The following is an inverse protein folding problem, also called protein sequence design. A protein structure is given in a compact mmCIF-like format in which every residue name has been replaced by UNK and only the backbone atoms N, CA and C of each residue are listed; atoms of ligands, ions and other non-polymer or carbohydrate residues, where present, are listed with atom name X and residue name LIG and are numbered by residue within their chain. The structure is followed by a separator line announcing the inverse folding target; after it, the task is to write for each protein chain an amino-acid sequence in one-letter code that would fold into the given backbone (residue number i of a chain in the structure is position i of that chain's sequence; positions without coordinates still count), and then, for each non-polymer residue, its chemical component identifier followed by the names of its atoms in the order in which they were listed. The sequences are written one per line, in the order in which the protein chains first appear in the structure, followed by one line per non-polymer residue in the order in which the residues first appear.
data_IF_959184260160
#
_entry.id   IF_959184260160
#
_cell.length_a   1.000
_cell.length_b   1.000
_cell.length_c   1.000
_cell.angle_alpha   90.00
_cell.angle_beta   90.00
_cell.angle_gamma   90.00
#
_symmetry.space_group_name_H-M   'P 1'
#
loop_
_entity.id
_entity.type
_entity.pdbx_description
1 polymer ?
#
# COMPACT_ATOMS: atom_id res chain seq x y z
N UNK A 1 -7.54 -5.36 -10.30
CA UNK A 1 -7.69 -4.17 -9.05
C UNK A 1 -6.95 -3.14 -9.28
N UNK A 2 -5.67 -2.62 -8.61
CA UNK A 2 -4.90 -1.87 -8.19
C UNK A 2 -4.50 -0.77 -9.26
N UNK A 3 -4.74 -1.24 -11.05
CA UNK A 3 -4.95 -0.68 -11.75
C UNK A 3 -5.62 0.93 -12.21
N UNK A 4 -6.96 0.43 -11.19
CA UNK A 4 -7.74 1.35 -11.22
C UNK A 4 -7.34 2.84 -10.51
N UNK A 5 -6.57 2.59 -9.52
CA UNK A 5 -6.12 3.45 -8.71
C UNK A 5 -5.34 4.71 -9.80
N UNK A 6 -4.54 4.64 -10.52
CA UNK A 6 -3.54 5.41 -10.99
C UNK A 6 -4.30 5.97 -12.27
N UNK A 7 -4.90 5.03 -13.14
CA UNK A 7 -5.72 5.57 -13.87
C UNK A 7 -6.96 6.65 -13.52
N UNK A 8 -7.75 6.31 -12.29
CA UNK A 8 -8.62 7.22 -12.53
C UNK A 8 -8.08 8.59 -11.68
N UNK A 9 -6.83 8.24 -11.15
CA UNK A 9 -6.34 9.72 -10.62
C UNK A 9 -5.85 10.35 -12.17
N UNK A 10 -5.47 9.96 -12.65
CA UNK A 10 -4.51 10.41 -14.14
C UNK A 10 -5.74 11.42 -14.60
N UNK A 11 -7.20 10.57 -15.12
CA UNK A 11 -8.26 10.37 -15.37
C UNK A 11 -8.53 11.84 -14.82
N UNK A 12 -8.58 11.77 -13.84
CA UNK A 12 -9.14 12.83 -12.89
C UNK A 12 -8.62 14.58 -13.15
N UNK A 13 -7.12 14.21 -13.08
CA UNK A 13 -5.96 14.90 -13.30
C UNK A 13 -6.55 16.23 -14.42
N UNK A 14 -6.49 15.46 -15.53
CA UNK A 14 -6.94 15.29 -17.12
C UNK A 14 -7.90 16.54 -16.99
N UNK A 15 -9.23 15.42 -16.92
CA UNK A 15 -10.76 15.93 -16.85
C UNK A 15 -11.41 17.19 -16.13
N UNK A 16 -11.39 17.12 -14.66
CA UNK A 16 -11.51 18.09 -13.73
C UNK A 16 -11.49 19.46 -14.39
N UNK A 17 -9.80 19.92 -14.46
CA UNK A 17 -9.63 21.07 -14.80
C UNK A 17 -10.55 21.78 -15.55
N UNK A 18 -10.58 20.83 -16.76
CA UNK A 18 -11.41 21.21 -18.07
C UNK A 18 -12.53 21.23 -17.70
N UNK A 19 -13.59 20.56 -16.95
CA UNK A 19 -14.64 20.78 -16.76
C UNK A 19 -15.35 21.54 -16.30
N UNK A 20 -14.23 21.89 -14.43
CA UNK A 20 -14.99 22.81 -13.56
C UNK A 20 -13.52 23.84 -13.28
N UNK A 21 -13.11 24.70 -14.36
CA UNK A 21 -12.06 25.33 -14.62
C UNK A 21 -11.76 26.72 -13.13
N UNK A 22 -13.37 27.05 -12.62
CA UNK A 22 -13.63 28.18 -11.44
C UNK A 22 -13.23 27.13 -9.98
N UNK A 23 -13.22 26.63 -10.46
CA UNK A 23 -13.42 25.38 -8.68
C UNK A 23 -12.33 24.26 -8.39
N UNK A 24 -11.09 24.80 -9.70
CA UNK A 24 -9.97 23.87 -9.98
C UNK A 24 -8.70 25.40 -10.16
N UNK A 25 -7.68 24.71 -10.04
CA UNK A 25 -6.53 26.40 -10.36
C UNK A 25 -6.38 26.62 -11.34
N UNK A 26 -7.02 28.16 -11.49
CA UNK A 26 -6.74 29.08 -12.82
C UNK A 26 -5.65 28.61 -13.90
N UNK A 27 -4.80 28.85 -13.54
CA UNK A 27 -3.51 28.68 -14.13
C UNK A 27 -2.89 27.06 -14.48
N UNK A 28 -4.10 25.88 -14.23
CA UNK A 28 -3.52 24.58 -14.02
C UNK A 28 -3.07 24.17 -12.92
N UNK A 29 -2.62 22.90 -12.55
CA UNK A 29 -1.93 22.44 -11.41
C UNK A 29 -0.89 22.16 -11.31
N UNK A 30 -0.25 23.08 -9.93
CA UNK A 30 1.04 23.33 -9.39
C UNK A 30 1.55 22.12 -9.59
N UNK A 31 2.70 22.33 -9.81
CA UNK A 31 3.98 21.47 -10.16
C UNK A 31 4.18 20.82 -8.48
N UNK A 32 3.90 20.95 -7.79
CA UNK A 32 3.91 20.64 -5.84
C UNK A 32 3.00 19.28 -6.03
N UNK A 33 1.61 19.69 -6.66
CA UNK A 33 0.67 18.91 -6.68
C UNK A 33 1.02 17.23 -7.64
N UNK A 34 1.85 17.87 -9.04
CA UNK A 34 1.81 17.29 -9.99
C UNK A 34 2.83 15.90 -9.58
N UNK A 35 4.10 16.57 -8.46
CA UNK A 35 4.91 15.65 -8.33
C UNK A 35 4.15 14.92 -7.22
N UNK A 36 3.06 15.38 -6.12
CA UNK A 36 2.65 14.39 -5.43
C UNK A 36 1.60 13.18 -6.29
N UNK A 37 1.10 13.60 -7.68
CA UNK A 37 0.56 12.13 -8.51
C UNK A 37 1.06 11.85 -9.04
N UNK A 38 2.39 12.47 -9.48
CA UNK A 38 3.75 11.59 -9.80
C UNK A 38 4.37 10.18 -8.92
N UNK A 39 4.50 10.99 -7.51
CA UNK A 39 4.76 9.46 -6.61
C UNK A 39 3.95 8.61 -6.27
N UNK A 40 3.08 8.32 -6.28
CA UNK A 40 1.32 8.17 -6.08
C UNK A 40 1.02 6.94 -7.42
N UNK A 41 1.28 7.55 -8.76
CA UNK A 41 1.26 6.94 -9.62
C UNK A 41 2.44 5.84 -9.60
N UNK A 42 4.31 6.24 -9.16
CA UNK A 42 4.68 5.44 -9.37
C UNK A 42 4.78 4.57 -8.24
N UNK A 43 4.24 4.45 -7.17
CA UNK A 43 3.74 3.51 -6.17
C UNK A 43 3.01 2.28 -6.93
N UNK A 44 1.96 2.99 -7.34
CA UNK A 44 0.59 2.37 -8.29
C UNK A 44 1.51 1.12 -9.38
N UNK A 45 2.25 1.94 -9.98
CA UNK A 45 2.82 1.20 -11.11
C UNK A 45 3.98 0.43 -10.78
N UNK A 46 4.55 0.11 -9.64
CA UNK A 46 5.55 -0.88 -9.51
C UNK A 46 3.92 -2.18 -9.10
N UNK A 47 2.90 -1.26 -7.74
CA UNK A 47 2.05 -2.82 -7.26
C UNK A 47 0.81 -3.49 -8.63
N UNK A 48 0.80 -2.47 -9.77
CA UNK A 48 -0.48 -3.05 -10.27
C UNK A 48 -0.14 -3.27 -11.84
N UNK A 49 1.78 -3.07 -11.99
CA UNK A 49 1.99 -3.22 -13.36
C UNK A 49 3.26 -4.24 -12.83
N UNK A 50 4.30 -3.30 -12.43
CA UNK A 50 5.62 -4.32 -12.51
C UNK A 50 5.74 -5.99 -11.96
N UNK A 51 4.89 -5.50 -10.11
CA UNK A 51 4.86 -6.81 -9.26
C UNK A 51 4.01 -7.75 -10.20
N UNK A 52 2.54 -7.68 -10.48
CA UNK A 52 2.09 -9.32 -10.54
C UNK A 52 2.42 -9.43 -12.43
N UNK A 53 3.12 -8.52 -13.52
CA UNK A 53 3.48 -9.11 -14.50
C UNK A 53 4.58 -9.61 -14.42
N UNK A 54 5.78 -9.05 -13.62
CA UNK A 54 7.12 -9.90 -13.86
C UNK A 54 8.01 -10.66 -12.31
N UNK A 55 6.86 -10.09 -11.09
CA UNK A 55 7.97 -10.39 -10.18
C UNK A 55 7.17 -11.71 -9.43
N UNK A 56 5.87 -11.82 -9.13
CA UNK A 56 5.01 -12.59 -8.86
C UNK A 56 5.15 -14.16 -9.88
N UNK A 57 5.54 -15.13 -8.52
CA UNK A 57 5.86 -16.29 -9.61
C UNK A 57 4.21 -17.25 -9.73
N UNK A 58 3.20 -16.81 -9.24
CA UNK A 58 1.48 -17.30 -9.00
C UNK A 58 0.62 -16.22 -8.24
N UNK A 59 -0.53 -16.33 -8.26
CA UNK A 59 -1.53 -15.82 -7.36
C UNK A 59 -2.43 -16.71 -6.89
N UNK A 60 -2.94 -17.32 -6.03
CA UNK A 60 -3.70 -17.94 -5.90
C UNK A 60 -5.59 -17.47 -6.64
N UNK A 61 -6.16 -17.97 -6.83
CA UNK A 61 -7.64 -17.51 -7.45
C UNK A 61 -8.20 -16.69 -5.72
N UNK A 62 -8.60 -15.31 -6.43
CA UNK A 62 -9.54 -14.57 -5.69
C UNK A 62 -11.08 -14.46 -5.71
N UNK A 63 -11.79 -14.81 -4.61
CA UNK A 63 -12.92 -14.61 -4.84
C UNK A 63 -13.43 -13.04 -5.76
N UNK A 64 -14.05 -13.11 -6.14
CA UNK A 64 -15.18 -11.48 -7.20
C UNK A 64 -15.28 -10.78 -6.26
N UNK A 65 -16.03 -10.85 -4.71
CA UNK A 65 -16.23 -9.88 -4.06
C UNK A 65 -14.94 -9.26 -3.25
N UNK A 66 -13.78 -10.31 -3.32
CA UNK A 66 -12.98 -9.63 -2.48
C UNK A 66 -12.14 -8.46 -3.54
N UNK A 67 -12.13 -8.65 -4.93
CA UNK A 67 -11.69 -8.47 -5.97
C UNK A 67 -12.27 -6.65 -6.36
N UNK A 68 -13.82 -6.60 -6.15
CA UNK A 68 -14.93 -5.84 -6.74
C UNK A 68 -14.53 -4.97 -5.59
N UNK A 69 -14.28 -5.48 -4.31
CA UNK A 69 -14.65 -4.80 -3.18
C UNK A 69 -12.99 -3.81 -3.47
N UNK A 70 -11.97 -4.32 -3.45
CA UNK A 70 -10.74 -4.04 -3.35
C UNK A 70 -10.54 -2.79 -5.26
N UNK A 71 -11.33 -2.79 -6.07
CA UNK A 71 -11.34 -1.88 -7.14
C UNK A 71 -12.27 -0.55 -6.31
N UNK A 72 -13.46 -1.08 -6.15
CA UNK A 72 -14.53 0.27 -5.30
C UNK A 72 -13.29 1.03 -4.20
N UNK A 73 -12.80 0.29 -3.37
CA UNK A 73 -11.98 1.15 -2.41
C UNK A 73 -11.06 1.61 -2.93
N UNK A 74 -10.35 1.27 -4.04
CA UNK A 74 -9.08 1.81 -5.19
C UNK A 74 -9.92 3.10 -6.04
N UNK A 75 -10.75 3.17 -6.63
CA UNK A 75 -11.43 4.11 -7.23
C UNK A 75 -11.94 5.26 -6.26
N UNK A 76 -12.50 4.92 -4.94
CA UNK A 76 -13.15 6.14 -4.23
C UNK A 76 -11.98 6.36 -3.57
N UNK A 77 -10.59 6.21 -3.27
CA UNK A 77 -9.00 6.73 -2.75
C UNK A 77 -8.67 7.50 -3.93
N UNK A 78 -8.45 6.71 -5.24
CA UNK A 78 -8.00 7.72 -6.48
C UNK A 78 -8.92 8.80 -6.72
N UNK A 79 -10.47 9.16 -6.25
CA UNK A 79 -11.42 10.41 -6.51
C UNK A 79 -10.55 10.80 -5.41
N UNK A 80 -10.78 10.43 -4.23
CA UNK A 80 -10.58 11.83 -3.34
C UNK A 80 -9.34 12.42 -3.29
N UNK A 81 -8.11 11.62 -3.73
CA UNK A 81 -6.94 12.22 -3.58
C UNK A 81 -6.56 13.00 -5.08
N UNK A 82 -7.31 12.25 -6.19
CA UNK A 82 -7.66 13.34 -7.55
C UNK A 82 -8.60 14.63 -7.39
N UNK A 83 -9.27 14.88 -6.66
CA UNK A 83 -10.55 16.36 -6.47
C UNK A 83 -9.40 16.98 -5.69
N UNK A 84 -8.92 16.64 -4.23
CA UNK A 84 -7.97 17.42 -3.65
C UNK A 84 -6.60 17.65 -4.39
N UNK A 85 -5.70 16.66 -5.51
CA UNK A 85 -4.79 17.28 -6.00
C UNK A 85 -4.85 18.02 -7.25
N UNK A 86 -6.45 18.02 -7.61
CA UNK A 86 -6.46 19.30 -8.35
C UNK A 86 -7.10 20.77 -8.09
N UNK A 87 -7.15 20.74 -6.10
CA UNK A 87 -7.61 21.77 -5.33
C UNK A 87 -9.13 22.04 -5.60
N UNK A 88 -9.74 20.91 -5.56
CA UNK A 88 -10.85 20.74 -4.68
C UNK A 88 -11.20 21.28 -3.44
N UNK A 89 -11.93 22.27 -2.87
CA UNK A 89 -11.97 22.33 -1.21
C UNK A 89 -12.51 21.34 -0.73
N UNK A 90 -12.22 20.93 0.47
CA UNK A 90 -13.54 20.37 1.45
C UNK A 90 -14.15 21.42 1.74
N UNK A 91 -15.54 21.00 2.17
CA UNK A 91 -16.77 21.89 1.87
C UNK A 91 -17.11 22.07 3.28
N UNK A 92 -16.41 21.67 4.42
CA UNK A 92 -16.27 21.21 5.68
C UNK A 92 -16.02 23.35 6.28
N UNK A 93 -16.85 23.81 7.27
CA UNK A 93 -16.69 25.58 7.81
C UNK A 93 -15.42 25.51 8.37
N UNK A 94 -14.21 26.51 7.80
CA UNK A 94 -12.53 26.50 8.47
C UNK A 94 -12.76 26.25 10.21
N UNK A 95 -12.82 24.96 10.55
CA UNK A 95 -12.21 24.88 11.61
C UNK A 95 -10.97 24.77 11.33
N UNK A 96 -10.14 26.23 12.21
CA UNK A 96 -9.06 26.59 12.51
C UNK A 96 -7.66 26.14 11.66
N UNK A 97 -7.75 25.30 10.88
CA UNK A 97 -6.88 23.99 10.60
C UNK A 97 -6.32 25.17 8.93
N UNK A 98 -7.20 25.32 8.01
CA UNK A 98 -6.89 25.81 6.71
C UNK A 98 -6.25 27.32 7.14
N UNK A 99 -7.05 28.14 8.01
CA UNK A 99 -6.42 29.21 8.58
C UNK A 99 -5.47 29.58 9.15
N UNK A 100 -4.61 28.65 9.70
CA UNK A 100 -3.31 28.67 10.44
C UNK A 100 -2.65 28.22 9.11
N UNK A 101 -2.39 27.53 8.11
CA UNK A 101 -2.08 27.13 6.92
C UNK A 101 -1.95 27.98 5.71
N UNK A 102 -3.11 29.27 5.97
CA UNK A 102 -3.19 30.20 5.33
C UNK A 102 -2.76 31.19 5.46
N UNK A 103 -2.61 31.40 7.07
CA UNK A 103 -1.97 32.72 7.77
C UNK A 103 -0.54 32.10 7.42
N UNK A 104 -0.10 30.96 7.85
CA UNK A 104 1.49 30.72 7.56
C UNK A 104 1.88 30.82 6.03
N UNK A 105 1.34 30.69 5.04
CA UNK A 105 1.54 31.42 3.92
C UNK A 105 1.91 32.62 3.34
N UNK A 106 0.51 33.29 4.14
CA UNK A 106 0.53 34.73 4.17
C UNK A 106 1.37 35.45 4.73
N UNK A 107 2.30 34.91 5.65
CA UNK A 107 3.27 35.07 6.70
C UNK A 107 5.02 34.94 6.15
N UNK A 108 4.86 34.58 4.80
CA UNK A 108 6.02 33.71 4.57
C UNK A 108 6.95 32.78 5.53
N UNK A 109 6.26 32.61 6.74
CA UNK A 109 7.49 31.61 7.66
C UNK A 109 6.97 29.79 7.06
N UNK A 110 8.14 29.75 6.36
CA UNK A 110 8.65 28.19 5.61
C UNK A 110 9.18 27.66 6.78
N UNK A 111 9.19 27.95 7.93
CA UNK A 111 9.92 26.82 9.19
C UNK A 111 9.27 25.37 9.45
N UNK A 112 8.00 25.40 9.43
CA UNK A 112 7.56 23.89 9.11
C UNK A 112 7.29 23.34 8.03
N UNK A 113 7.61 24.02 6.72
CA UNK A 113 7.44 23.63 5.52
C UNK A 113 9.24 23.07 5.07
N UNK A 114 9.94 23.30 5.24
CA UNK A 114 11.42 23.36 5.01
C UNK A 114 11.81 22.03 5.35
N UNK A 115 11.76 22.08 6.60
CA UNK A 115 12.14 20.41 7.10
C UNK A 115 11.26 18.72 6.63
N UNK A 116 9.81 18.77 6.75
CA UNK A 116 8.69 17.98 6.23
C UNK A 116 8.55 17.44 4.82
N UNK A 117 9.54 18.88 3.50
CA UNK A 117 9.38 18.05 2.12
C UNK A 117 10.64 16.94 1.85
N UNK A 118 11.99 17.21 2.63
CA UNK A 118 12.98 16.55 2.35
C UNK A 118 12.44 15.39 3.23
N UNK A 119 12.16 15.56 4.49
CA UNK A 119 11.18 13.97 5.49
C UNK A 119 10.98 13.56 4.88
N UNK A 120 9.51 14.01 4.29
CA UNK A 120 8.87 13.17 4.17
C UNK A 120 8.98 12.26 2.28
N UNK A 121 9.87 13.03 1.63
CA UNK A 121 9.97 12.34 0.48
C UNK A 121 11.13 11.12 0.91
N UNK A 122 11.87 10.77 1.89
CA UNK A 122 13.25 10.54 2.15
C UNK A 122 12.22 9.37 2.64
N UNK A 123 10.86 9.61 3.88
CA UNK A 123 10.38 8.24 4.51
C UNK A 123 9.55 7.51 3.29
N UNK A 124 9.18 8.22 2.39
CA UNK A 124 8.36 7.74 0.97
C UNK A 124 8.85 7.04 -0.30
N UNK A 125 10.18 7.35 -0.41
CA UNK A 125 11.29 6.35 -1.01
C UNK A 125 12.02 5.17 -0.28
N UNK A 126 12.32 5.58 0.94
CA UNK A 126 12.60 4.40 1.96
C UNK A 126 11.99 3.45 2.34
N UNK A 127 10.62 3.95 2.27
CA UNK A 127 9.17 3.09 2.66
C UNK A 127 9.05 2.15 1.37
N UNK A 128 8.88 2.77 0.04
CA UNK A 128 9.19 2.44 -1.46
C UNK A 128 9.93 1.09 -1.23
N UNK A 129 11.30 1.74 -1.17
CA UNK A 129 12.32 0.64 -1.52
C UNK A 129 12.16 -0.85 -0.10
N UNK A 130 11.51 -0.09 1.03
CA UNK A 130 11.90 -1.51 2.06
C UNK A 130 10.79 -2.28 1.63
N UNK A 131 9.74 -1.77 1.22
CA UNK A 131 8.42 -2.45 0.64
C UNK A 131 8.60 -3.33 -0.55
N UNK A 132 9.42 -2.93 -1.33
CA UNK A 132 9.91 -4.00 -2.73
C UNK A 132 10.92 -4.55 -2.32
N UNK A 133 12.26 -4.16 -1.65
CA UNK A 133 12.74 -5.43 -1.33
C UNK A 133 12.11 -6.43 -0.53
N UNK A 134 11.54 -6.31 0.48
CA UNK A 134 10.80 -7.29 1.03
C UNK A 134 9.50 -8.46 0.17
N UNK A 135 9.61 -7.68 -0.56
CA UNK A 135 7.73 -8.32 -1.42
C UNK A 135 8.80 -9.15 -2.63
N UNK A 136 9.77 -8.87 -3.27
CA UNK A 136 10.82 -9.51 -3.95
C UNK A 136 11.42 -10.49 -3.52
N UNK A 137 12.12 -10.38 -1.97
CA UNK A 137 12.65 -11.52 -1.14
C UNK A 137 11.47 -12.51 -1.12
N UNK A 138 10.50 -12.09 -0.60
CA UNK A 138 9.32 -13.32 -0.82
C UNK A 138 8.91 -13.78 -1.63
N UNK A 139 8.77 -13.37 -2.74
CA UNK A 139 8.86 -13.72 -4.20
C UNK A 139 9.91 -14.57 -4.60
N UNK A 140 11.33 -14.12 -4.04
CA UNK A 140 12.17 -15.34 -4.47
C UNK A 140 12.39 -16.39 -3.76
N UNK A 141 12.00 -16.29 -2.38
CA UNK A 141 12.01 -17.84 -1.86
C UNK A 141 10.75 -18.61 -1.70
N UNK A 142 9.56 -18.50 -2.44
CA UNK A 142 8.53 -19.08 -3.12
C UNK A 142 9.27 -19.79 -4.32
N UNK A 143 10.01 -18.90 -5.20
CA UNK A 143 10.37 -19.73 -6.73
C UNK A 143 11.77 -20.64 -6.00
N UNK A 144 12.27 -20.22 -5.15
CA UNK A 144 13.29 -21.60 -4.61
C UNK A 144 13.10 -22.64 -4.18
N UNK A 145 11.73 -22.43 -3.77
CA UNK A 145 10.68 -23.44 -2.95
C UNK A 145 10.09 -24.87 -3.80
N UNK A 146 9.70 -24.01 -5.03
CA UNK A 146 8.91 -24.46 -5.81
C UNK A 146 10.02 -25.16 -6.54
N UNK A 147 11.01 -24.79 -7.06
CA UNK A 147 12.32 -25.03 -7.61
C UNK A 147 12.54 -26.75 -6.89
N UNK A 148 12.54 -26.17 -5.39
CA UNK A 148 13.61 -27.45 -4.78
C UNK A 148 12.81 -29.01 -4.85
N UNK A 149 11.20 -28.48 -4.66
CA UNK A 149 10.01 -29.89 -4.27
C UNK A 149 9.79 -29.97 -5.70
N UNK A 150 9.88 -29.41 -6.65
CA UNK A 150 9.53 -30.26 -8.46
C UNK A 150 11.19 -31.01 -8.66
N UNK A 151 12.35 -30.78 -7.90
CA UNK A 151 13.86 -31.48 -8.06
C UNK A 151 13.60 -32.91 -7.25
N UNK A 152 12.66 -32.64 -5.83
CA UNK A 152 13.20 -33.47 -5.21
C UNK A 152 11.50 -35.04 -5.38
N UNK A 153 10.28 -34.47 -5.97
CA UNK A 153 9.53 -35.19 -6.91
C UNK A 153 10.28 -36.01 -8.26
N UNK A 154 11.35 -35.20 -8.67
CA UNK A 154 11.71 -35.38 -9.91
C UNK A 154 12.42 -37.05 -9.48
N UNK A 155 13.83 -36.62 -9.12
CA UNK A 155 14.30 -37.29 -8.06
C UNK A 155 13.91 -38.88 -7.61
N UNK A 156 12.71 -38.79 -6.70
CA UNK A 156 11.90 -40.07 -6.13
C UNK A 156 11.39 -41.00 -7.48
N UNK A 157 11.06 -40.27 -8.36
CA UNK A 157 10.28 -40.54 -9.86
C UNK A 157 11.38 -41.70 -9.78
N UNK A 158 12.33 -41.12 -10.43
CA UNK A 158 14.06 -41.59 -11.16
C UNK A 158 14.32 -42.98 -10.27
N UNK A 159 13.87 -42.85 -8.78
CA UNK A 159 14.58 -44.10 -8.39
C UNK A 159 13.73 -45.36 -8.20
N UNK A 160 12.44 -44.85 -8.35
CA UNK A 160 11.37 -45.98 -7.83
C UNK A 160 11.34 -46.97 -9.95
N UNK A 161 12.05 -46.24 -10.93
CA UNK A 161 12.06 -46.93 -12.27
C UNK A 161 13.21 -47.89 -12.48
N UNK A 162 14.31 -47.86 -11.11
CA UNK A 162 15.31 -48.43 -10.92
C UNK A 162 15.19 -49.36 -10.22
N UNK A 163 14.26 -49.77 -9.67
CA UNK A 163 14.30 -50.91 -8.80
C UNK A 163 12.48 -51.78 -8.81
N UNK A 164 12.84 -52.74 -9.42
CA UNK A 164 11.96 -54.06 -9.25
C UNK A 164 11.47 -54.25 -10.90
N UNK A 165 12.05 -54.91 -11.67
CA UNK A 165 11.25 -56.36 -12.42
C UNK A 165 10.78 -56.90 -10.81
N UNK A 166 9.50 -56.93 -11.22
CA UNK A 166 8.25 -58.09 -10.72
C UNK A 166 7.05 -57.67 -10.25
N UNK A 167 6.41 -57.96 -10.98
CA UNK A 167 4.30 -58.40 -11.38
C UNK A 167 3.89 -58.14 -9.70
N UNK A 168 2.87 -57.07 -9.95
CA UNK A 168 1.32 -57.65 -9.65
C UNK A 168 0.87 -56.45 -9.70
N UNK A 169 -0.56 -56.57 -10.69
CA UNK A 169 -1.73 -55.95 -10.82
C UNK A 169 -2.24 -55.69 -9.47
N UNK A 170 -2.76 -53.80 -9.84
CA UNK A 170 -4.05 -53.71 -9.51
C UNK A 170 -4.22 -52.27 -9.09
N UNK A 171 -5.34 -51.46 -10.09
CA UNK A 171 -6.23 -50.22 -10.13
C UNK A 171 -4.95 -49.55 -10.69
N UNK A 172 -5.85 -48.72 -11.94
CA UNK A 172 -4.81 -47.27 -12.13
C UNK A 172 -5.53 -45.90 -11.70
N UNK A 173 -5.13 -45.28 -10.57
CA UNK A 173 -5.13 -44.57 -10.48
C UNK A 173 -4.78 -43.06 -11.08
N UNK A 174 -6.26 -42.99 -11.78
CA UNK A 174 -6.13 -41.62 -12.95
C UNK A 174 -4.81 -40.59 -12.68
N UNK A 175 -4.22 -40.64 -14.04
CA UNK A 175 -3.37 -39.90 -14.39
C UNK A 175 -4.35 -38.59 -14.92
N UNK A 176 -5.23 -38.07 -14.01
CA UNK A 176 -5.60 -36.92 -14.74
C UNK A 176 -4.33 -35.66 -15.14
N UNK A 177 -4.60 -35.79 -16.13
CA UNK A 177 -3.62 -34.49 -16.51
C UNK A 177 -4.00 -33.38 -15.84
N UNK A 178 -3.72 -32.48 -14.56
CA UNK A 178 -3.70 -31.19 -14.40
C UNK A 178 -2.65 -30.89 -13.72
N UNK A 179 -1.55 -30.35 -14.83
CA UNK A 179 -0.22 -29.81 -14.64
C UNK A 179 -0.82 -28.18 -13.01
N UNK A 180 -0.65 -29.01 -12.41
CA UNK A 180 -1.07 -27.94 -10.67
C UNK A 180 -0.25 -26.87 -10.95
N UNK A 181 0.15 -25.53 -11.03
CA UNK A 181 1.74 -24.60 -11.19
C UNK A 181 1.98 -24.74 -10.39
N UNK A 182 3.75 -24.99 -10.49
CA UNK A 182 4.41 -25.54 -9.71
C UNK A 182 4.88 -24.52 -8.51
N UNK A 183 4.14 -23.31 -8.27
CA UNK A 183 4.11 -22.19 -7.20
C UNK A 183 2.81 -22.10 -6.58
N UNK A 184 1.74 -23.30 -6.33
CA UNK A 184 0.48 -23.61 -5.58
C UNK A 184 0.94 -24.28 -4.74
N UNK A 185 0.17 -23.09 -3.14
CA UNK A 185 0.57 -23.66 -2.00
C UNK A 185 1.58 -24.01 -1.25
N UNK A 186 2.67 -23.03 -1.82
CA UNK A 186 4.13 -23.19 -1.15
C UNK A 186 4.13 -22.09 -0.33
N UNK A 187 4.42 -22.50 0.79
CA UNK A 187 4.72 -21.33 2.26
C UNK A 187 6.05 -22.10 2.71
N UNK A 188 6.83 -20.39 2.61
CA UNK A 188 7.81 -20.68 3.57
C UNK A 188 8.14 -19.94 4.63
N UNK A 189 8.64 -19.80 5.54
CA UNK A 189 8.92 -18.84 6.47
C UNK A 189 10.35 -17.92 5.96
N UNK A 190 10.33 -17.12 5.92
CA UNK A 190 11.74 -16.03 5.34
C UNK A 190 12.69 -16.21 6.48
N UNK A 191 13.90 -16.28 6.16
CA UNK A 191 15.03 -16.43 6.84
C UNK A 191 15.08 -15.39 8.09
N UNK A 192 15.86 -15.40 9.40
CA UNK A 192 15.59 -14.15 9.90
C UNK A 192 16.86 -13.07 9.70
N UNK A 193 16.94 -12.90 8.34
CA UNK A 193 18.08 -11.87 7.81
C UNK A 193 17.49 -10.35 7.01
N UNK A 194 18.20 -9.44 7.56
CA UNK A 194 17.73 -8.03 6.88
C UNK A 194 16.65 -7.66 7.71
N UNK A 195 15.69 -7.13 6.70
CA UNK A 195 14.65 -6.65 7.39
C UNK A 195 13.30 -8.15 7.99
N UNK A 196 13.69 -9.46 8.19
CA UNK A 196 13.15 -10.73 8.48
C UNK A 196 13.59 -10.79 9.77
N UNK A 197 14.62 -10.01 10.70
CA UNK A 197 15.07 -10.50 11.81
C UNK A 197 14.05 -10.36 12.85
N UNK A 198 13.41 -9.70 12.73
CA UNK A 198 12.08 -8.94 13.98
C UNK A 198 11.07 -9.23 13.46
N UNK A 199 10.70 -9.00 12.47
CA UNK A 199 9.05 -8.57 12.31
C UNK A 199 9.36 -10.07 10.80
N UNK A 200 7.76 -10.37 11.04
CA UNK A 200 7.48 -11.18 9.71
C UNK A 200 6.79 -10.61 8.23
N UNK A 201 6.18 -9.53 8.44
CA UNK A 201 5.89 -8.45 7.25
C UNK A 201 6.34 -6.94 7.24
N UNK A 202 7.65 -7.18 7.08
CA UNK A 202 8.08 -5.93 7.45
C UNK A 202 7.81 -5.04 5.83
N UNK A 203 7.63 -5.54 4.61
CA UNK A 203 6.69 -5.03 3.85
C UNK A 203 5.46 -4.30 3.71
N UNK A 204 4.56 -4.56 4.73
CA UNK A 204 3.50 -3.72 5.43
C UNK A 204 4.42 -2.61 6.19
N UNK A 205 4.98 -2.64 7.20
CA UNK A 205 5.43 -1.99 7.76
C UNK A 205 6.18 -0.71 6.99
N UNK A 206 7.04 -0.67 5.71
CA UNK A 206 7.40 -0.63 5.16
C UNK A 206 6.37 0.41 4.15
N UNK A 207 5.54 -0.33 3.64
CA UNK A 207 4.31 0.56 3.34
C UNK A 207 3.38 1.51 4.13
N UNK A 208 3.95 1.05 5.50
CA UNK A 208 3.18 2.52 6.42
C UNK A 208 3.93 3.30 6.40
N UNK A 209 5.12 2.88 6.16
CA UNK A 209 6.05 4.58 6.48
C UNK A 209 5.77 5.40 5.15
N UNK A 210 6.07 4.66 4.13
CA UNK A 210 6.11 5.10 2.42
C UNK A 210 4.27 6.19 2.38
N UNK A 211 3.43 5.88 3.17
CA UNK A 211 2.29 6.63 2.65
C UNK A 211 2.19 7.51 4.03
N UNK A 212 2.93 7.30 5.01
CA UNK A 212 3.70 8.27 6.26
C UNK A 212 4.17 9.36 5.81
N UNK A 213 5.23 9.17 4.91
CA UNK A 213 6.24 10.21 4.34
C UNK A 213 5.63 11.18 3.09
N UNK A 214 4.84 9.88 2.39
CA UNK A 214 3.20 11.03 1.53
C UNK A 214 2.41 11.58 2.29
N UNK A 215 2.21 11.77 3.12
CA UNK A 215 1.45 12.63 4.33
C UNK A 215 2.03 14.12 4.82
N UNK A 216 3.63 13.11 5.27
CA UNK A 216 4.45 14.80 5.39
C UNK A 216 4.89 15.68 4.41
N UNK A 217 5.19 14.93 3.14
CA UNK A 217 5.90 15.84 1.89
C UNK A 217 4.65 16.66 1.34
N UNK A 218 3.33 16.26 1.62
CA UNK A 218 2.20 16.44 1.35
C UNK A 218 1.89 17.86 1.96
N UNK A 219 1.40 17.40 3.26
CA UNK A 219 1.79 19.18 4.37
C UNK A 219 2.63 19.87 3.65
N UNK A 220 3.80 19.97 3.99
CA UNK A 220 5.41 20.66 3.33
C UNK A 220 5.04 21.62 2.16
N UNK A 221 4.33 20.74 1.29
CA UNK A 221 4.50 21.15 -0.70
C UNK A 221 2.90 21.17 -1.10
N UNK A 222 1.60 20.67 -0.68
CA UNK A 222 0.37 20.77 -1.39
C UNK A 222 0.19 22.40 -1.34
N UNK A 223 -0.38 22.69 -2.78
CA UNK A 223 -1.38 23.71 -2.97
C UNK A 223 -2.61 23.86 -2.65
N UNK A 224 -3.04 24.40 -1.89
CA UNK A 224 -4.53 24.53 -1.91
C UNK A 224 -4.98 25.93 -2.16
N UNK A 225 -6.74 25.68 -3.07
CA UNK A 225 -6.93 26.38 -3.85
C UNK A 225 -8.09 27.13 -2.81
N UNK A 226 -7.67 28.15 -2.20
CA UNK A 226 -9.06 29.26 -1.33
C UNK A 226 -10.31 30.00 -1.78
N UNK A 227 -10.95 28.68 -2.71
CA UNK A 227 -12.34 29.03 -3.19
C UNK A 227 -13.24 28.68 -2.16
N UNK A 228 -13.91 29.05 -2.11
CA UNK A 228 -15.32 29.08 -1.13
C UNK A 228 -16.55 28.22 -1.99
N UNK A 229 -16.45 26.59 -1.74
CA UNK A 229 -17.70 26.09 -2.16
C UNK A 229 -18.92 26.95 -2.44
N UNK A 230 -19.64 27.51 -2.96
CA UNK A 230 -20.96 28.26 -2.70
C UNK A 230 -22.24 27.27 -2.87
N UNK A 231 -21.76 25.69 -2.47
CA UNK A 231 -22.53 24.96 -2.68
C UNK A 231 -22.73 24.75 -1.00
N UNK A 232 -24.07 25.45 -0.76
CA UNK A 232 -24.55 24.67 0.77
C UNK A 232 -24.86 23.76 1.00
N UNK A 233 -24.13 22.54 1.14
CA UNK A 233 -24.83 22.02 1.39
C UNK A 233 -24.82 21.36 2.87
N UNK A 234 -26.25 21.71 3.06
CA UNK A 234 -26.60 21.65 4.37
C UNK A 234 -26.12 20.95 5.39
N UNK A 235 -25.34 21.54 6.34
CA UNK A 235 -24.72 20.42 7.25
C UNK A 235 -23.38 20.37 7.47
N UNK A 236 -22.60 21.15 8.81
CA UNK A 236 -21.18 21.30 8.40
C UNK A 236 -20.93 20.04 8.62
N UNK A 237 -20.00 19.60 8.02
CA UNK A 237 -19.24 18.43 7.70
C UNK A 237 -18.19 18.22 9.08
N UNK A 238 -18.21 17.27 9.98
CA UNK A 238 -17.18 17.37 10.75
C UNK A 238 -16.13 16.47 10.71
N UNK A 239 -14.51 16.20 11.31
CA UNK A 239 -13.55 15.74 11.04
C UNK A 239 -13.76 15.00 11.93
N UNK A 240 -13.84 13.45 11.64
CA UNK A 240 -14.03 12.11 12.29
C UNK A 240 -12.75 12.13 13.35
N UNK A 241 -13.46 11.69 15.13
CA UNK A 241 -12.57 11.98 15.99
C UNK A 241 -11.31 11.49 16.07
N UNK A 242 -10.75 10.26 14.87
CA UNK A 242 -9.68 9.32 15.08
C UNK A 242 -8.88 10.39 13.90
N UNK A 243 -9.32 11.45 13.20
CA UNK A 243 -8.51 12.55 12.54
C UNK A 243 -8.19 13.83 13.26
N UNK A 244 -8.96 13.98 14.54
CA UNK A 244 -8.30 15.55 15.02
C UNK A 244 -6.82 15.49 15.76
N UNK A 245 -6.08 14.18 15.81
CA UNK A 245 -4.80 14.31 16.55
C UNK A 245 -3.78 14.94 15.39
N UNK A 246 -4.71 14.05 13.99
CA UNK A 246 -3.34 14.29 13.12
C UNK A 246 -3.90 16.38 12.85
N UNK A 247 -4.93 16.62 12.62
CA UNK A 247 -5.49 17.68 12.60
C UNK A 247 -4.92 19.01 13.79
N UNK A 248 -4.85 18.11 15.30
CA UNK A 248 -4.34 19.25 15.65
C UNK A 248 -2.71 19.92 15.44
N UNK A 249 -2.18 18.28 14.98
CA UNK A 249 -0.25 18.10 14.90
C UNK A 249 -0.08 19.31 13.95
N UNK A 250 -1.25 19.00 12.66
CA UNK A 250 -1.16 19.94 11.43
C UNK A 250 -1.12 21.86 11.72
N UNK A 251 -2.05 21.67 12.63
CA UNK A 251 -2.50 23.25 13.26
C UNK A 251 -0.96 23.69 14.24
N UNK A 252 -0.42 22.75 15.22
CA UNK A 252 0.43 23.09 16.07
C UNK A 252 1.13 23.38 15.02
N UNK A 253 2.01 22.32 13.89
CA UNK A 253 3.25 22.59 13.10
C UNK A 253 2.56 24.39 11.79
N UNK A 254 1.97 24.36 12.34
CA UNK A 254 1.43 25.34 11.22
C UNK A 254 1.00 25.38 9.66
N UNK A 255 0.74 23.65 9.35
CA UNK A 255 0.63 23.22 8.08
C UNK A 255 -0.73 22.85 7.66
N UNK A 256 -0.84 22.68 6.51
CA UNK A 256 -2.27 22.08 5.75
C UNK A 256 -2.57 20.66 6.13
N UNK A 257 -3.36 20.50 6.60
CA UNK A 257 -3.18 18.83 7.10
C UNK A 257 -4.15 18.21 5.03
N UNK A 258 -3.78 16.91 5.00
CA UNK A 258 -3.57 16.60 3.57
C UNK A 258 -4.48 15.38 3.93
N UNK A 259 -5.77 16.01 4.37
CA UNK A 259 -6.79 14.81 4.90
C UNK A 259 -6.85 13.36 3.45
N UNK A 260 -7.32 13.36 2.70
CA UNK A 260 -7.30 12.11 1.67
C UNK A 260 -5.41 11.25 1.80
N UNK A 261 -4.41 11.89 1.78
CA UNK A 261 -3.44 11.35 2.20
C UNK A 261 -3.51 10.82 3.84
N UNK A 262 -3.92 11.43 4.56
CA UNK A 262 -4.35 10.91 5.61
C UNK A 262 -4.96 9.65 6.76
N UNK A 263 -6.16 10.12 5.78
CA UNK A 263 -7.15 8.85 5.82
C UNK A 263 -6.68 7.74 5.13
N UNK A 264 -6.18 7.86 3.96
CA UNK A 264 -5.66 6.33 3.03
C UNK A 264 -4.19 5.99 4.16
N UNK A 265 -3.82 6.81 4.68
CA UNK A 265 -2.36 6.26 5.49
C UNK A 265 -3.36 5.73 6.24
N UNK A 266 -4.57 5.71 7.60
CA UNK A 266 -5.11 5.07 7.92
C UNK A 266 -6.14 3.74 7.61
N UNK A 267 -6.42 3.95 6.08
CA UNK A 267 -6.90 2.65 5.65
C UNK A 267 -6.00 1.71 5.71
N UNK A 268 -4.67 2.25 5.25
CA UNK A 268 -3.74 1.42 4.96
C UNK A 268 -3.12 0.47 6.25
N UNK A 269 -3.07 0.98 7.18
CA UNK A 269 -2.76 0.41 8.25
C UNK A 269 -4.13 -0.26 9.35
N UNK A 270 -4.96 0.30 9.10
CA UNK A 270 -6.08 -0.61 10.20
C UNK A 270 -6.53 -1.68 8.57
N UNK A 271 -6.27 -1.79 7.61
CA UNK A 271 -6.16 -2.94 6.68
C UNK A 271 -5.24 -4.36 7.13
N UNK A 272 -3.89 -3.79 7.26
CA UNK A 272 -2.97 -4.61 6.87
C UNK A 272 -2.73 -4.71 8.18
N UNK A 273 -2.92 -4.20 9.28
CA UNK A 273 -2.11 -4.68 10.78
C UNK A 273 -3.18 -6.09 10.97
N UNK A 274 -4.32 -6.23 11.25
CA UNK A 274 -4.82 -7.76 11.42
C UNK A 274 -4.91 -8.16 10.17
N UNK A 275 -4.91 -8.59 8.97
CA UNK A 275 -3.82 -9.14 8.18
C UNK A 275 -2.70 -9.54 8.68
N UNK A 276 -1.52 -9.01 9.14
CA UNK A 276 -0.47 -9.34 9.27
C UNK A 276 -0.29 -10.12 10.72
N UNK A 277 -1.47 -9.93 12.05
CA UNK A 277 -1.14 -10.93 12.73
C UNK A 277 -2.16 -12.00 12.87
N UNK A 278 -2.97 -12.26 12.25
CA UNK A 278 -3.77 -13.21 11.70
C UNK A 278 -2.57 -14.26 10.39
N UNK A 279 -1.78 -14.03 9.86
CA UNK A 279 -0.75 -14.39 9.41
C UNK A 279 0.23 -14.94 9.71
N UNK A 280 0.60 -13.67 11.01
CA UNK A 280 1.38 -14.37 12.10
C UNK A 280 0.96 -15.97 13.06
N UNK A 281 -0.25 -15.75 13.20
CA UNK A 281 -0.90 -16.85 14.33
C UNK A 281 -1.05 -18.28 13.08
N UNK A 282 -1.38 -17.97 11.40
CA UNK A 282 -0.90 -19.08 10.36
C UNK A 282 0.27 -19.61 10.72
N UNK A 283 1.22 -18.62 10.91
CA UNK A 283 2.80 -19.18 11.10
C UNK A 283 3.22 -20.24 11.84
N UNK A 284 2.58 -19.53 13.11
CA UNK A 284 3.15 -20.23 14.08
C UNK A 284 2.21 -21.98 14.33
N UNK A 285 0.66 -22.01 13.90
CA UNK A 285 0.10 -23.01 13.78
C UNK A 285 0.71 -24.02 12.80
N UNK A 286 1.06 -23.14 11.36
CA UNK A 286 1.99 -24.21 10.86
C UNK A 286 3.10 -24.93 10.92
N UNK A 287 4.15 -24.03 11.05
CA UNK A 287 5.51 -24.35 11.52
C UNK A 287 5.72 -24.37 12.49
N UNK A 288 4.87 -23.79 14.06
CA UNK A 288 5.70 -23.94 14.67
C UNK A 288 6.28 -22.52 15.75
N UNK A 289 6.16 -22.48 16.89
CA UNK A 289 6.87 -20.77 17.53
C UNK A 289 8.35 -20.87 17.65
N UNK A 290 9.18 -22.00 17.47
CA UNK A 290 10.33 -22.57 17.35
C UNK A 290 11.17 -22.16 16.38
N UNK A 291 10.00 -22.46 14.86
CA UNK A 291 10.51 -21.78 13.18
C UNK A 291 10.54 -20.23 13.43
N UNK A 292 9.27 -19.83 14.23
CA UNK A 292 9.13 -18.29 13.85
C UNK A 292 10.18 -17.78 14.76
N UNK A 293 10.44 -17.95 15.59
CA UNK A 293 11.95 -17.44 16.53
C UNK A 293 11.38 -16.48 17.51
N UNK A 294 10.52 -16.41 17.49
CA UNK A 294 9.84 -15.37 18.19
C UNK A 294 9.28 -14.07 17.78
N UNK A 295 9.48 -13.86 16.65
CA UNK A 295 9.25 -12.57 15.60
C UNK A 295 7.77 -12.06 16.12
N UNK A 296 7.89 -10.56 15.86
CA UNK A 296 6.79 -10.21 15.84
C UNK A 296 5.65 -10.47 14.69
N UNK A 297 4.57 -9.63 13.99
CA UNK A 297 4.06 -10.01 12.84
C UNK A 297 4.43 -8.41 12.10
N UNK A 298 4.50 -7.01 12.46
CA UNK A 298 4.77 -5.66 12.38
C UNK A 298 5.72 -5.41 13.15
N UNK A 299 5.46 -5.10 14.47
CA UNK A 299 6.09 -4.68 15.56
C UNK A 299 7.75 -5.27 16.39
N UNK A 300 8.95 -5.32 16.50
CA UNK A 300 9.49 -6.07 16.75
C UNK A 300 9.37 -6.53 18.05
N UNK A 301 9.82 -8.02 18.13
CA UNK A 301 9.68 -8.45 19.73
C UNK A 301 8.24 -8.57 20.48
N UNK A 302 7.38 -7.99 19.86
CA UNK A 302 5.82 -8.20 19.92
C UNK A 302 5.12 -9.32 19.64
N UNK A 303 4.53 -10.37 20.29
CA UNK A 303 4.64 -11.60 19.90
C UNK A 303 2.78 -11.26 19.04
N UNK A 304 2.23 -10.34 19.94
CA UNK A 304 0.75 -9.83 19.17
C UNK A 304 0.74 -8.99 18.31
N UNK A 305 1.73 -7.91 18.04
CA UNK A 305 1.65 -7.41 16.85
C UNK A 305 3.22 -7.44 15.87
#
# INVERSE_FOLDING_TARGET
MEIVSPMTLLYLLYTLPQQYPSSTFPTGIPTSNKFLAFLFTLHYTNRAIISPFFAAPSISPIHVLIASSAVAFNWLNAVCMAGWLVGYPLPSPPSSYSSAAAAAAASGSTTGRTWLAPLGLTLFLGGMAGNISAERTLFRLRREEAHRKKKDDSTSTIKDTTTTTTTTKDDPKEKGDNKKNIYSKIYTIPPPTGLFTSILYPHYVAEWIEWLGFAILAAGIVTTHSASPSIDVGGGFHLAPWLLPAAKLANWMGVPMPVPAVVFLVNAVSNMLPHARWGRKWYVERFGEGRVKGRGAVVPFFRWL
#
